data_IF_330135724842
#
_entry.id   IF_330135724842
#
_cell.length_a   1.000
_cell.length_b   1.000
_cell.length_c   1.000
_cell.angle_alpha   90.00
_cell.angle_beta   90.00
_cell.angle_gamma   90.00
#
_symmetry.space_group_name_H-M   'P 1'
#
loop_
_entity.id
_entity.type
_entity.pdbx_description
1 polymer ?
#
# COMPACT_ATOMS: atom_id res chain seq x y z
N UNK A 1 9.96 11.55 8.76
CA UNK A 1 10.51 10.85 9.62
C UNK A 1 10.86 11.08 10.77
N UNK A 2 11.40 12.57 11.01
CA UNK A 2 11.71 13.60 11.78
C UNK A 2 10.52 13.70 12.67
N UNK A 3 8.98 13.99 12.35
CA UNK A 3 8.22 13.66 13.55
C UNK A 3 7.50 12.65 14.03
N UNK A 4 7.80 11.37 13.17
CA UNK A 4 8.24 10.09 13.92
C UNK A 4 8.91 10.14 15.34
N UNK A 5 10.22 10.47 14.89
CA UNK A 5 11.19 10.59 15.83
C UNK A 5 11.07 11.53 16.96
N UNK A 6 10.44 12.67 17.09
CA UNK A 6 10.11 13.66 17.70
C UNK A 6 8.97 13.13 18.46
N UNK A 7 8.18 12.14 18.20
CA UNK A 7 7.00 11.37 18.73
C UNK A 7 7.36 10.76 19.51
N UNK A 8 8.07 9.49 19.06
CA UNK A 8 9.19 8.35 19.62
C UNK A 8 9.95 8.84 21.20
N UNK A 9 10.51 9.61 21.08
CA UNK A 9 11.16 10.84 22.08
C UNK A 9 11.03 11.31 23.23
N UNK A 10 9.34 11.87 22.59
CA UNK A 10 8.84 12.50 23.62
C UNK A 10 7.56 11.32 24.28
N UNK A 11 6.83 10.35 23.75
CA UNK A 11 6.49 9.71 24.33
C UNK A 11 7.63 8.28 24.92
N UNK A 12 8.77 8.40 24.88
CA UNK A 12 9.79 7.37 25.20
C UNK A 12 8.98 5.66 25.03
N UNK A 13 9.01 5.86 23.78
CA UNK A 13 8.63 4.55 22.96
C UNK A 13 10.23 3.89 22.32
N UNK A 14 9.93 2.54 23.23
CA UNK A 14 11.50 1.67 22.99
C UNK A 14 11.12 0.73 21.54
N UNK A 15 9.95 0.68 21.55
CA UNK A 15 9.44 -0.35 20.61
C UNK A 15 9.02 0.36 19.24
N UNK A 16 9.11 1.27 18.59
CA UNK A 16 9.27 2.26 17.63
C UNK A 16 10.69 2.63 16.98
N UNK A 17 11.11 1.68 16.16
CA UNK A 17 12.04 2.36 15.26
C UNK A 17 11.66 2.98 13.60
N UNK A 18 12.57 3.95 12.84
CA UNK A 18 12.00 4.47 12.29
C UNK A 18 13.33 4.71 11.22
N UNK A 19 13.42 4.87 9.87
CA UNK A 19 14.41 4.95 9.05
C UNK A 19 13.93 5.71 7.84
N UNK A 20 14.84 6.41 6.97
CA UNK A 20 14.75 7.19 6.30
C UNK A 20 15.09 5.97 4.60
N UNK A 21 13.79 5.32 3.97
CA UNK A 21 14.74 4.74 2.78
C UNK A 21 13.78 5.04 1.29
N UNK A 22 14.47 5.40 0.75
CA UNK A 22 13.83 5.08 -0.63
C UNK A 22 12.80 3.93 -1.36
N UNK A 23 11.92 4.22 -1.34
CA UNK A 23 10.67 2.80 -1.34
C UNK A 23 10.47 2.24 -2.82
N UNK A 24 11.64 3.35 -4.03
CA UNK A 24 11.58 2.56 -5.36
C UNK A 24 12.65 1.52 -5.40
N UNK A 25 13.65 1.29 -4.00
CA UNK A 25 14.48 0.29 -4.15
C UNK A 25 14.79 -0.11 -2.85
N UNK A 26 13.15 -0.28 -1.86
CA UNK A 26 13.02 -0.75 -0.52
C UNK A 26 13.16 -2.24 -0.63
N UNK A 27 13.97 -2.89 0.52
CA UNK A 27 13.58 -4.01 0.52
C UNK A 27 13.92 -4.76 2.05
N UNK A 28 12.70 -5.02 2.31
CA UNK A 28 12.32 -5.51 3.79
C UNK A 28 13.51 -6.44 4.22
N UNK A 29 13.83 -6.72 5.21
CA UNK A 29 14.81 -7.87 6.16
C UNK A 29 14.15 -8.39 7.02
N UNK A 30 14.52 -9.93 7.11
CA UNK A 30 13.44 -10.44 8.75
C UNK A 30 12.35 -11.12 7.90
N UNK A 31 11.64 -11.29 9.39
CA UNK A 31 10.38 -11.59 9.09
C UNK A 31 9.42 -11.05 10.39
N UNK A 32 7.88 -10.44 9.36
CA UNK A 32 7.10 -9.30 10.06
C UNK A 32 5.64 -10.26 10.37
N UNK A 33 4.54 -10.10 11.12
CA UNK A 33 3.50 -10.49 11.46
C UNK A 33 2.68 -9.84 10.89
N UNK A 34 2.61 -8.54 10.18
CA UNK A 34 1.86 -7.37 9.70
C UNK A 34 3.27 -6.23 8.75
N UNK A 35 3.28 -6.47 7.88
CA UNK A 35 3.87 -5.50 6.71
C UNK A 35 2.70 -4.44 6.26
N UNK A 36 2.14 -3.17 6.37
CA UNK A 36 1.12 -2.58 5.49
C UNK A 36 1.51 -1.63 4.83
N UNK A 37 0.73 -1.13 3.50
CA UNK A 37 0.88 -0.07 2.82
C UNK A 37 0.20 0.70 2.62
N UNK A 38 -0.45 1.70 3.03
CA UNK A 38 -1.61 2.57 2.79
C UNK A 38 -1.44 3.47 1.76
N UNK A 39 -1.95 3.98 0.49
CA UNK A 39 -1.64 4.77 0.09
C UNK A 39 -0.69 5.49 -0.06
N UNK A 40 0.70 4.20 -0.77
CA UNK A 40 2.18 4.98 -1.02
C UNK A 40 2.15 4.52 -2.23
N UNK A 41 1.54 3.29 -2.88
CA UNK A 41 2.40 2.50 -4.14
C UNK A 41 1.83 3.18 -5.17
N UNK A 42 0.73 4.17 -5.20
CA UNK A 42 0.42 5.04 -6.59
C UNK A 42 1.80 5.83 -6.74
N UNK A 43 3.03 6.42 -5.85
CA UNK A 43 3.30 6.92 -5.86
C UNK A 43 5.38 6.55 -5.96
N UNK A 44 5.01 5.11 -6.57
CA UNK A 44 6.46 4.64 -6.85
C UNK A 44 6.12 3.96 -8.89
N UNK A 45 7.53 3.65 -9.02
CA UNK A 45 7.67 3.31 -10.52
C UNK A 45 6.77 2.20 -10.86
N UNK A 46 6.43 2.01 -11.89
CA UNK A 46 5.85 0.61 -12.13
C UNK A 46 6.64 -0.40 -11.86
N UNK A 47 7.93 -0.49 -12.46
CA UNK A 47 8.88 -1.57 -12.33
C UNK A 47 8.72 -1.97 -10.89
N UNK A 48 9.04 -1.00 -9.95
CA UNK A 48 9.19 -1.46 -8.62
C UNK A 48 8.03 -2.05 -7.72
N UNK A 49 6.64 -2.13 -7.99
CA UNK A 49 5.46 -3.00 -7.99
C UNK A 49 5.53 -4.34 -7.64
N UNK A 50 5.49 -5.51 -8.41
CA UNK A 50 5.63 -6.54 -8.51
C UNK A 50 7.02 -7.18 -7.53
N UNK A 51 8.34 -6.38 -7.71
CA UNK A 51 9.13 -6.61 -6.65
C UNK A 51 9.05 -6.73 -5.28
N UNK A 52 8.27 -5.57 -5.03
CA UNK A 52 7.77 -5.18 -3.58
C UNK A 52 6.83 -5.68 -3.22
N UNK A 53 6.02 -5.82 -3.77
CA UNK A 53 4.82 -7.03 -3.22
C UNK A 53 5.60 -8.47 -2.73
N UNK A 54 6.15 -9.19 -4.07
CA UNK A 54 7.10 -10.10 -3.64
C UNK A 54 7.55 -9.94 -2.33
N UNK A 55 8.79 -9.13 -2.23
CA UNK A 55 9.27 -8.77 -0.81
C UNK A 55 8.90 -8.75 0.49
N UNK A 56 7.41 -8.15 0.12
CA UNK A 56 6.27 -8.28 1.56
C UNK A 56 5.98 -9.58 1.48
N UNK A 57 5.83 -10.49 0.53
CA UNK A 57 4.78 -11.72 1.08
C UNK A 57 6.27 -12.75 1.62
N UNK A 58 7.65 -12.48 0.69
CA UNK A 58 8.62 -13.40 1.69
C UNK A 58 8.94 -12.95 3.25
N UNK A 59 8.85 -11.74 3.26
CA UNK A 59 9.29 -11.31 4.34
C UNK A 59 8.27 -11.44 5.36
N UNK A 60 6.85 -11.87 5.38
CA UNK A 60 5.58 -11.96 6.19
C UNK A 60 6.24 -13.40 7.09
N UNK A 61 5.47 -13.66 7.97
CA UNK A 61 5.71 -14.64 8.47
C UNK A 61 3.94 -15.52 8.40
N UNK A 62 4.36 -16.81 8.31
CA UNK A 62 3.26 -17.62 8.22
C UNK A 62 2.16 -17.49 8.95
N UNK A 63 1.43 -16.74 8.66
CA UNK A 63 -0.20 -17.01 9.28
C UNK A 63 0.37 -15.28 9.58
N UNK A 64 0.92 -14.43 9.30
CA UNK A 64 1.02 -13.11 9.33
C UNK A 64 -0.13 -12.62 8.43
N UNK A 65 0.45 -11.48 8.27
CA UNK A 65 -0.72 -10.27 7.37
C UNK A 65 -0.08 -8.92 6.34
N UNK A 66 -0.46 -8.94 5.18
CA UNK A 66 -0.82 -8.04 4.21
C UNK A 66 -1.33 -7.10 4.46
N UNK A 67 -1.72 -5.91 4.67
CA UNK A 67 -2.66 -5.12 4.20
C UNK A 67 -2.13 -3.48 3.27
N UNK A 68 -2.76 -3.56 2.43
CA UNK A 68 -2.43 -3.01 1.13
C UNK A 68 -4.00 -2.25 0.47
N UNK A 69 -3.46 -0.61 0.89
CA UNK A 69 -4.49 0.13 0.33
C UNK A 69 -4.19 0.95 -1.03
N UNK A 70 -3.81 1.31 -1.90
CA UNK A 70 -3.73 2.28 -3.16
C UNK A 70 -4.28 2.34 -4.08
N UNK A 71 -4.38 2.99 -4.77
CA UNK A 71 -5.26 3.92 -6.20
C UNK A 71 -5.41 3.13 -7.58
N UNK A 72 -6.62 3.00 -7.56
CA UNK A 72 -6.85 2.41 -9.23
C UNK A 72 -6.93 3.25 -10.45
N UNK A 73 -6.88 2.68 -11.89
CA UNK A 73 -7.33 2.74 -12.81
C UNK A 73 -8.20 2.11 -13.41
N UNK A 74 -9.39 2.71 -13.36
CA UNK A 74 -11.05 1.84 -13.55
C UNK A 74 -11.57 2.70 -15.07
N UNK A 75 -12.00 1.78 -15.97
CA UNK A 75 -13.01 2.28 -16.80
C UNK A 75 -14.31 3.65 -16.31
N UNK A 76 -14.77 3.04 -14.78
CA UNK A 76 -15.41 3.73 -14.31
C UNK A 76 -14.98 5.36 -13.43
N UNK A 77 -13.70 4.96 -13.54
CA UNK A 77 -12.87 6.05 -12.15
C UNK A 77 -11.67 5.77 -13.25
N UNK A 78 -11.42 7.00 -14.36
CA UNK A 78 -10.45 6.79 -14.76
C UNK A 78 -8.95 7.62 -13.79
N UNK A 79 -7.76 7.25 -13.73
CA UNK A 79 -7.06 7.77 -13.02
C UNK A 79 -6.26 9.02 -13.86
N UNK A 80 -7.19 10.55 -13.32
CA UNK A 80 -6.62 11.60 -14.19
C UNK A 80 -5.84 12.13 -13.63
N UNK A 81 -5.23 11.90 -12.58
CA UNK A 81 -3.67 12.84 -11.70
C UNK A 81 -2.89 12.10 -12.15
N UNK A 82 -1.44 12.52 -11.98
CA UNK A 82 -0.41 12.32 -12.72
C UNK A 82 0.48 11.46 -11.70
N UNK A 83 -0.33 10.25 -11.02
CA UNK A 83 0.38 9.17 -10.45
C UNK A 83 0.83 7.95 -11.69
N UNK A 84 2.59 7.76 -10.92
CA UNK A 84 3.24 6.94 -11.92
C UNK A 84 2.83 5.30 -11.56
N UNK A 85 1.93 5.22 -10.50
CA UNK A 85 1.65 4.20 -10.74
C UNK A 85 -0.03 3.88 -10.47
N UNK A 86 -1.11 2.58 -11.09
CA UNK A 86 -2.53 2.91 -10.33
C UNK A 86 -2.94 1.14 -10.70
N UNK A 87 -3.96 0.84 -9.83
CA UNK A 87 -3.55 -0.78 -9.52
C UNK A 87 -4.69 -0.84 -10.96
N UNK A 88 -4.84 -1.80 -11.84
CA UNK A 88 -5.71 -2.41 -12.56
C UNK A 88 -6.91 -2.88 -12.05
N UNK A 89 -8.57 -3.06 -12.72
CA UNK A 89 -9.21 -3.94 -11.87
C UNK A 89 -8.90 -5.73 -11.81
N UNK A 90 -8.52 -6.03 -10.35
CA UNK A 90 -8.70 -7.42 -9.79
C UNK A 90 -6.69 -7.88 -9.73
N UNK A 91 -5.88 -6.82 -10.04
CA UNK A 91 -4.66 -6.79 -10.16
C UNK A 91 -3.60 -6.96 -8.84
N UNK A 92 -4.42 -6.32 -7.62
CA UNK A 92 -3.99 -6.52 -6.51
C UNK A 92 -4.42 -7.84 -6.08
N UNK A 93 -5.52 -8.47 -6.07
CA UNK A 93 -6.08 -9.33 -5.72
C UNK A 93 -5.55 -10.98 -6.20
N UNK A 94 -4.88 -10.64 -7.93
CA UNK A 94 -4.22 -11.62 -7.75
C UNK A 94 -2.91 -11.87 -7.57
N UNK A 95 -2.32 -10.64 -7.40
CA UNK A 95 -0.94 -11.16 -6.49
C UNK A 95 -0.83 -11.91 -5.31
N UNK A 96 -1.70 -11.79 -4.32
CA UNK A 96 -2.16 -12.78 -3.45
C UNK A 96 -3.18 -14.39 -3.96
N UNK A 97 -2.90 -14.43 -4.82
CA UNK A 97 -3.54 -16.00 -5.04
C UNK A 97 -2.97 -17.09 -4.15
N UNK A 98 -3.25 -17.84 -3.73
CA UNK A 98 -3.21 -19.45 -2.49
C UNK A 98 -3.09 -18.52 -1.14
N UNK A 99 -3.03 -17.03 -0.85
CA UNK A 99 -3.70 -16.53 0.36
C UNK A 99 -5.06 -16.13 0.50
N UNK A 100 -5.19 -16.32 2.08
CA UNK A 100 -6.59 -15.78 2.49
C UNK A 100 -7.15 -14.61 2.48
N UNK A 101 -7.86 -14.15 1.97
CA UNK A 101 -8.43 -12.95 1.67
C UNK A 101 -9.28 -12.30 2.42
N UNK A 102 -9.08 -11.60 3.87
CA UNK A 102 -9.66 -11.32 5.08
C UNK A 102 -10.86 -10.27 4.60
N UNK A 103 -9.98 -9.71 3.42
CA UNK A 103 -10.99 -8.11 3.11
C UNK A 103 -10.34 -8.05 1.60
N UNK A 104 -10.92 -7.71 1.01
CA UNK A 104 -10.57 -6.83 -0.39
C UNK A 104 -11.95 -6.49 -1.04
N UNK A 105 -11.61 -5.22 -1.64
CA UNK A 105 -12.31 -4.52 -2.67
C UNK A 105 -12.03 -3.41 -3.15
N UNK A 106 -12.55 -3.22 -4.03
CA UNK A 106 -12.04 -1.51 -4.99
C UNK A 106 -13.48 -0.81 -4.88
N UNK A 107 -13.54 -0.02 -3.79
CA UNK A 107 -14.83 0.91 -3.40
C UNK A 107 -14.39 2.25 -3.62
N UNK A 108 -15.18 3.21 -4.21
CA UNK A 108 -14.72 4.43 -4.78
C UNK A 108 -14.36 5.30 -3.39
N UNK A 109 -13.28 6.49 -3.29
CA UNK A 109 -12.99 6.84 -2.43
C UNK A 109 -12.57 8.39 -3.23
N UNK A 110 -12.18 9.26 -2.05
CA UNK A 110 -11.99 11.07 -2.47
C UNK A 110 -10.40 10.86 -2.36
N UNK A 111 -9.69 11.88 -3.70
CA UNK A 111 -8.85 12.65 -2.66
C UNK A 111 -9.00 13.49 -2.34
N UNK A 112 -7.89 14.38 -2.08
CA UNK A 112 -7.75 16.14 -1.81
C UNK A 112 -7.53 16.57 -2.39
N UNK A 113 -7.47 16.36 -3.43
CA UNK A 113 -7.19 17.66 -5.14
C UNK A 113 -8.29 17.50 -5.31
N UNK A 114 -8.66 18.41 -6.07
CA UNK A 114 -10.24 19.15 -6.36
C UNK A 114 -9.53 19.07 -8.23
N UNK A 115 -10.86 18.61 -8.88
CA UNK A 115 -10.88 18.90 -10.48
C UNK A 115 -11.11 20.60 -10.72
N UNK A 116 -11.09 21.07 -11.87
CA UNK A 116 -11.27 21.96 -12.74
C UNK A 116 -12.71 22.85 -12.04
N UNK A 117 -13.63 22.05 -11.70
CA UNK A 117 -14.95 22.39 -10.89
C UNK A 117 -14.71 22.34 -9.97
N UNK A 118 -14.02 22.69 -8.81
CA UNK A 118 -13.98 22.28 -7.53
C UNK A 118 -14.68 21.14 -6.86
N UNK A 119 -14.84 20.03 -7.54
CA UNK A 119 -15.04 18.85 -7.05
C UNK A 119 -13.52 18.07 -6.42
N UNK A 120 -13.80 16.96 -5.32
CA UNK A 120 -12.96 16.77 -4.85
C UNK A 120 -13.12 15.25 -6.54
N UNK A 121 -12.01 14.85 -6.52
CA UNK A 121 -11.47 13.83 -7.59
C UNK A 121 -11.92 12.60 -6.57
N UNK A 122 -12.32 11.49 -7.37
CA UNK A 122 -12.57 10.12 -7.25
C UNK A 122 -12.48 9.01 -8.00
N UNK A 123 -11.66 7.98 -7.39
CA UNK A 123 -10.98 7.33 -7.76
C UNK A 123 -11.17 5.70 -6.73
N UNK A 124 -11.14 4.63 -7.64
CA UNK A 124 -11.53 3.21 -6.48
C UNK A 124 -9.92 3.30 -6.13
N UNK A 125 -10.14 2.60 -5.19
CA UNK A 125 -8.97 2.31 -4.23
C UNK A 125 -8.97 0.30 -4.17
N UNK A 126 -7.68 0.18 -4.27
CA UNK A 126 -8.08 -1.46 -4.09
C UNK A 126 -7.09 -1.39 -2.60
N UNK A 127 -8.23 -2.20 -1.83
CA UNK A 127 -8.11 -2.63 -0.42
C UNK A 127 -7.91 -3.77 -0.04
N UNK A 128 -6.98 -4.34 0.44
CA UNK A 128 -6.87 -6.21 0.59
C UNK A 128 -6.27 -5.78 2.35
N UNK A 129 -6.77 -6.97 2.72
CA UNK A 129 -6.47 -7.66 4.15
C UNK A 129 -5.83 -9.21 3.98
N UNK A 130 -4.82 -9.62 3.75
CA UNK A 130 -4.50 -10.96 3.38
C UNK A 130 -3.66 -12.02 4.51
N UNK A 131 -3.84 -12.81 4.57
CA UNK A 131 -3.17 -14.18 5.84
C UNK A 131 -2.40 -14.95 4.91
N UNK A 132 -1.01 -15.13 5.54
CA UNK A 132 -0.16 -15.83 4.41
C UNK A 132 -0.24 -17.11 4.85
N UNK A 133 -0.62 -18.71 4.73
CA UNK A 133 -0.75 -19.44 4.57
C UNK A 133 0.21 -19.92 5.72
N UNK A 134 -0.29 -20.95 6.90
CA UNK A 134 0.61 -21.41 7.86
C UNK A 134 1.93 -21.80 7.44
#
# INVERSE_FOLDING_TARGET
>A
VNNLESIRAAERLDNLQTAVKDLNSLSFDGEYDLILSTVVMMFLEPDTIPGLIANMQRCTAAGGYNLIVAAMDTEDYPCTVGFPFAFKPDELRDYYQGWELLKYNEDVGELHRTDANGNRIKLRFATLLARKPA
#
